data_IF_578892654719
#
_entry.id   IF_578892654719
#
_cell.length_a   1.000
_cell.length_b   1.000
_cell.length_c   1.000
_cell.angle_alpha   90.00
_cell.angle_beta   90.00
_cell.angle_gamma   90.00
#
_symmetry.space_group_name_H-M   'P 1'
#
loop_
_entity.id
_entity.type
_entity.pdbx_description
1 polymer ?
#
# COMPACT_ATOMS: atom_id res chain seq x y z
N UNK A 1 46.36 9.50 9.35
CA UNK A 1 45.90 9.56 8.09
C UNK A 1 45.11 8.92 7.61
N UNK A 2 44.63 7.59 8.49
CA UNK A 2 43.50 6.72 8.00
C UNK A 2 41.89 7.30 7.98
N UNK A 3 41.88 8.49 8.85
CA UNK A 3 40.36 9.13 8.97
C UNK A 3 39.43 9.76 7.41
N UNK A 4 40.18 9.97 6.64
CA UNK A 4 39.50 10.51 5.29
C UNK A 4 39.66 9.98 4.44
N UNK A 5 40.00 8.51 4.52
CA UNK A 5 39.26 7.88 3.40
C UNK A 5 38.38 7.07 3.79
N UNK A 6 37.87 6.98 4.98
CA UNK A 6 36.68 5.76 5.45
C UNK A 6 35.48 7.28 5.12
N UNK A 7 35.36 8.22 5.09
CA UNK A 7 34.47 9.23 5.03
C UNK A 7 33.88 9.53 3.54
N UNK A 8 35.17 9.03 2.67
CA UNK A 8 34.75 9.53 1.19
C UNK A 8 34.13 8.02 0.53
N UNK A 9 34.44 6.80 1.43
CA UNK A 9 33.95 5.53 1.13
C UNK A 9 32.59 5.07 1.15
N UNK A 10 32.24 5.93 2.77
CA UNK A 10 30.75 5.85 3.46
C UNK A 10 29.84 6.83 2.49
N UNK A 11 30.35 7.91 2.13
CA UNK A 11 29.98 8.88 0.92
C UNK A 11 29.02 8.66 -0.41
N UNK A 12 30.20 7.73 -1.03
CA UNK A 12 30.19 6.92 -2.29
C UNK A 12 29.14 5.55 -2.08
N UNK A 13 29.19 4.91 -1.08
CA UNK A 13 28.09 4.36 -0.82
C UNK A 13 26.83 4.83 -0.74
N UNK A 14 26.40 6.18 0.33
CA UNK A 14 25.77 6.41 0.55
C UNK A 14 24.86 7.22 -1.12
N UNK A 15 26.03 7.85 -1.60
CA UNK A 15 24.83 8.28 -3.32
C UNK A 15 24.51 6.97 -3.76
N UNK A 16 25.57 5.91 -3.99
CA UNK A 16 24.97 4.84 -4.63
C UNK A 16 23.76 4.15 -4.17
N UNK A 17 23.52 4.08 -2.77
CA UNK A 17 21.97 4.10 -2.32
C UNK A 17 20.89 5.11 -2.76
N UNK A 18 21.41 5.84 -2.75
CA UNK A 18 19.98 7.01 -3.09
C UNK A 18 19.86 7.44 -4.58
N UNK A 19 21.02 7.13 -5.65
CA UNK A 19 20.36 6.47 -7.00
C UNK A 19 19.75 5.75 -7.00
N UNK A 20 20.10 4.25 -6.56
CA UNK A 20 18.99 3.08 -7.00
C UNK A 20 17.85 3.32 -5.85
N UNK A 21 17.62 3.97 -5.31
CA UNK A 21 15.94 4.14 -4.43
C UNK A 21 15.18 5.03 -5.63
N UNK A 22 16.28 6.41 -6.23
CA UNK A 22 15.47 6.92 -7.58
C UNK A 22 15.45 6.52 -8.65
N UNK A 23 16.23 5.14 -8.92
CA UNK A 23 15.81 4.39 -10.44
C UNK A 23 14.63 3.50 -10.02
N UNK A 24 14.18 3.41 -8.90
CA UNK A 24 13.19 2.38 -8.21
C UNK A 24 11.86 3.15 -7.98
N UNK A 25 12.10 4.08 -7.48
CA UNK A 25 10.61 4.82 -7.78
C UNK A 25 10.49 5.55 -9.43
N UNK A 26 11.61 5.76 -10.08
CA UNK A 26 11.09 5.91 -11.79
C UNK A 26 10.39 4.62 -12.01
N UNK A 27 10.86 3.47 -11.79
CA UNK A 27 10.58 2.29 -12.41
C UNK A 27 9.16 1.98 -11.90
N UNK A 28 8.82 2.22 -10.68
CA UNK A 28 7.27 2.34 -9.62
C UNK A 28 6.12 3.46 -10.91
N UNK A 29 6.60 4.66 -11.10
CA UNK A 29 6.19 5.53 -11.84
C UNK A 29 5.40 5.04 -13.18
N UNK A 30 6.53 3.87 -13.83
CA UNK A 30 6.62 3.33 -15.34
C UNK A 30 5.15 2.09 -15.23
N UNK A 31 5.63 1.42 -14.10
CA UNK A 31 5.08 0.26 -14.29
C UNK A 31 3.62 0.91 -13.42
N UNK A 32 3.08 1.58 -12.69
CA UNK A 32 2.02 2.65 -13.26
C UNK A 32 0.91 3.15 -14.07
N UNK A 33 1.93 3.90 -14.76
CA UNK A 33 1.12 4.58 -16.24
C UNK A 33 1.25 2.69 -17.05
N UNK A 34 2.00 2.19 -17.20
CA UNK A 34 1.40 0.52 -17.88
C UNK A 34 0.48 -0.18 -17.08
N UNK A 35 0.48 -0.09 -16.08
CA UNK A 35 -1.25 -0.67 -15.46
C UNK A 35 -2.06 0.06 -15.38
N UNK A 36 -2.50 1.70 -15.56
CA UNK A 36 -3.41 2.31 -15.94
C UNK A 36 -4.10 2.31 -17.39
N UNK A 37 -3.11 1.90 -18.20
CA UNK A 37 -3.04 1.62 -19.78
C UNK A 37 -3.86 1.03 -19.99
N UNK A 38 -2.98 -0.37 -19.46
CA UNK A 38 -3.18 -1.92 -19.29
C UNK A 38 -4.89 -1.75 -18.72
N UNK A 39 -5.16 -1.08 -17.55
CA UNK A 39 -6.76 -0.91 -17.13
C UNK A 39 -7.83 -0.17 -17.86
N UNK A 40 -7.19 0.68 -18.73
CA UNK A 40 -8.14 1.37 -19.61
C UNK A 40 -8.48 0.56 -20.96
N UNK A 41 -7.22 -0.12 -21.65
CA UNK A 41 -7.73 -0.59 -22.82
C UNK A 41 -8.54 -2.08 -22.08
N UNK A 42 -8.53 -2.51 -21.08
CA UNK A 42 -9.16 -3.59 -20.44
C UNK A 42 -10.75 -3.22 -20.23
N UNK A 43 -10.82 -2.25 -19.62
CA UNK A 43 -12.24 -1.65 -19.27
C UNK A 43 -12.71 -1.12 -20.49
N UNK A 44 -11.86 -0.85 -22.21
CA UNK A 44 -12.81 -0.52 -23.20
C UNK A 44 -12.91 -1.97 -23.80
N UNK A 45 -12.19 -2.71 -23.59
CA UNK A 45 -12.81 -4.55 -24.15
C UNK A 45 -14.12 -4.96 -23.47
N UNK A 46 -13.86 -4.82 -22.21
CA UNK A 46 -15.11 -5.56 -21.15
C UNK A 46 -16.22 -4.60 -21.83
N UNK A 47 -16.20 -3.24 -21.89
CA UNK A 47 -17.34 -2.68 -22.84
C UNK A 47 -18.08 -3.13 -23.89
N UNK A 48 -17.21 -4.16 -24.69
CA UNK A 48 -17.86 -4.56 -25.89
C UNK A 48 -18.44 -5.80 -25.67
N UNK A 49 -20.13 -6.33 -26.47
CA UNK A 49 -20.58 -7.59 -25.37
C UNK A 49 -19.45 -8.35 -25.75
N UNK A 50 -19.14 -8.73 -26.76
CA UNK A 50 -17.84 -9.94 -26.78
C UNK A 50 -16.62 -10.29 -25.89
N UNK A 51 -16.29 -8.75 -25.66
CA UNK A 51 -15.20 -8.88 -24.90
C UNK A 51 -15.56 -9.04 -23.42
N UNK A 52 -17.20 -8.72 -22.86
CA UNK A 52 -17.79 -8.55 -21.67
C UNK A 52 -17.63 -10.44 -21.64
N UNK A 53 -18.40 -11.50 -22.49
CA UNK A 53 -18.91 -12.82 -22.33
C UNK A 53 -17.51 -13.55 -22.36
N UNK A 54 -16.42 -13.19 -22.87
CA UNK A 54 -15.11 -14.11 -22.59
C UNK A 54 -14.16 -13.43 -21.68
N UNK A 55 -14.02 -12.71 -21.57
CA UNK A 55 -13.94 -11.79 -19.91
C UNK A 55 -14.30 -12.39 -18.72
N UNK A 56 -15.74 -12.00 -18.61
CA UNK A 56 -16.79 -12.60 -17.61
C UNK A 56 -16.05 -14.03 -16.82
N UNK A 57 -16.24 -15.45 -17.75
CA UNK A 57 -15.56 -16.40 -17.69
C UNK A 57 -14.83 -16.65 -16.85
N UNK A 58 -13.36 -16.06 -17.54
CA UNK A 58 -11.98 -15.83 -17.18
C UNK A 58 -11.58 -15.15 -15.76
N UNK A 59 -12.60 -14.62 -15.22
CA UNK A 59 -12.23 -13.42 -14.27
C UNK A 59 -11.75 -14.33 -12.90
N UNK A 60 -12.58 -15.14 -12.71
CA UNK A 60 -12.52 -16.07 -11.67
C UNK A 60 -11.02 -17.06 -11.62
N UNK A 61 -10.26 -17.46 -12.71
CA UNK A 61 -9.26 -17.78 -13.14
C UNK A 61 -8.30 -16.91 -12.53
N UNK A 62 -8.45 -15.44 -13.44
CA UNK A 62 -7.55 -14.64 -13.22
C UNK A 62 -7.11 -14.23 -11.71
N UNK A 63 -8.39 -14.08 -10.96
CA UNK A 63 -8.46 -13.95 -9.13
C UNK A 63 -8.04 -15.05 -8.80
N UNK A 64 -7.72 -16.03 -8.40
CA UNK A 64 -8.00 -17.39 -8.23
C UNK A 64 -6.11 -17.28 -8.17
N UNK A 65 -5.57 -17.33 -9.77
CA UNK A 65 -4.17 -17.23 -10.68
C UNK A 65 -3.22 -16.23 -9.72
N UNK A 66 -3.96 -14.99 -9.56
CA UNK A 66 -3.28 -13.71 -9.11
C UNK A 66 -3.36 -13.59 -7.45
N UNK A 67 -3.88 -14.44 -6.57
CA UNK A 67 -3.73 -15.29 -5.21
C UNK A 67 -2.37 -16.32 -5.22
N UNK A 68 -2.86 -17.00 -6.18
CA UNK A 68 -1.61 -18.02 -6.03
C UNK A 68 -0.19 -17.48 -6.74
N UNK A 69 -0.04 -16.47 -7.37
CA UNK A 69 1.07 -15.67 -7.73
C UNK A 69 1.11 -15.01 -6.66
N UNK A 70 0.82 -14.35 -6.24
CA UNK A 70 1.02 -13.39 -5.23
C UNK A 70 1.79 -14.41 -3.65
N UNK A 71 0.89 -15.33 -3.53
CA UNK A 71 1.24 -16.21 -2.02
C UNK A 71 2.35 -16.90 -2.71
N UNK A 72 2.61 -17.47 -3.84
CA UNK A 72 4.04 -17.83 -3.70
C UNK A 72 5.08 -16.96 -4.16
N UNK A 73 5.08 -16.13 -4.88
CA UNK A 73 5.76 -14.76 -4.34
C UNK A 73 6.23 -14.35 -3.35
N UNK A 74 5.40 -14.08 -2.09
CA UNK A 74 5.87 -13.69 -0.85
C UNK A 74 6.19 -14.83 -0.15
N UNK A 75 5.77 -16.21 -0.50
CA UNK A 75 6.52 -17.55 0.41
C UNK A 75 8.06 -17.74 -0.24
N UNK A 76 8.21 -17.24 -1.47
CA UNK A 76 9.90 -17.49 -2.03
C UNK A 76 10.80 -16.26 -1.64
N UNK A 77 10.34 -15.13 -1.36
CA UNK A 77 10.49 -14.11 -0.65
C UNK A 77 10.93 -14.42 0.87
N UNK A 78 10.67 -15.08 1.10
CA UNK A 78 10.47 -14.95 2.67
C UNK A 78 11.47 -16.38 3.11
N UNK A 79 11.05 -17.57 2.24
CA UNK A 79 12.67 -18.53 1.95
C UNK A 79 14.08 -18.56 1.95
N UNK A 80 14.11 -18.04 0.72
CA UNK A 80 15.01 -17.56 -0.25
C UNK A 80 16.09 -16.67 0.74
N UNK A 81 17.14 -17.06 0.56
CA UNK A 81 17.97 -16.15 1.15
C UNK A 81 19.01 -15.49 -0.06
N UNK A 82 19.10 -15.69 -1.08
CA UNK A 82 19.81 -15.08 -2.23
C UNK A 82 19.47 -13.55 -2.05
N UNK A 83 20.28 -12.66 -2.46
CA UNK A 83 19.63 -11.06 -2.35
C UNK A 83 18.95 -10.60 -3.83
N UNK A 84 19.73 -11.24 -4.78
CA UNK A 84 19.45 -10.77 -6.26
C UNK A 84 17.59 -11.55 -6.10
N UNK A 85 17.28 -12.73 -5.91
CA UNK A 85 16.10 -13.39 -5.52
C UNK A 85 15.00 -12.35 -4.85
N UNK A 86 15.32 -12.28 -3.66
CA UNK A 86 14.79 -11.37 -2.98
C UNK A 86 14.50 -9.80 -2.98
N UNK A 87 15.20 -9.07 -4.23
CA UNK A 87 14.92 -7.93 -4.80
C UNK A 87 14.12 -8.18 -5.54
N UNK A 88 13.66 -9.06 -6.45
CA UNK A 88 12.93 -9.32 -7.51
C UNK A 88 11.56 -10.44 -7.42
N UNK A 89 11.38 -10.66 -6.39
CA UNK A 89 10.58 -11.42 -6.29
C UNK A 89 8.89 -10.14 -5.50
N UNK A 90 9.19 -9.09 -5.18
CA UNK A 90 8.10 -8.15 -4.86
C UNK A 90 7.64 -7.52 -6.00
N UNK A 91 8.15 -7.83 -7.39
CA UNK A 91 7.44 -7.59 -8.71
C UNK A 91 5.99 -8.48 -8.94
N UNK A 92 6.55 -9.79 -9.17
CA UNK A 92 5.06 -10.54 -9.23
C UNK A 92 4.61 -11.08 -8.21
N UNK A 93 5.03 -10.22 -6.16
CA UNK A 93 4.11 -10.20 -6.20
C UNK A 93 2.49 -9.45 -6.27
N UNK A 94 2.92 -8.48 -6.42
CA UNK A 94 2.41 -6.90 -6.79
C UNK A 94 1.50 -7.00 -7.84
N UNK A 95 2.03 -7.86 -9.05
CA UNK A 95 1.45 -8.51 -10.46
C UNK A 95 -0.05 -9.55 -10.06
N UNK A 96 0.61 -10.30 -8.96
CA UNK A 96 -0.53 -11.31 -8.48
C UNK A 96 -1.65 -10.73 -7.94
N UNK A 97 -1.06 -9.57 -7.03
CA UNK A 97 -2.03 -8.60 -5.89
C UNK A 97 -3.02 -8.17 -7.13
N UNK A 98 -2.19 -7.69 -8.04
CA UNK A 98 -3.34 -6.70 -8.74
C UNK A 98 -3.82 -7.11 -9.80
N UNK A 99 -3.89 -8.39 -10.41
CA UNK A 99 -4.34 -9.30 -10.69
C UNK A 99 -5.10 -9.96 -10.15
N UNK A 100 -5.29 -10.10 -8.83
CA UNK A 100 -6.06 -10.84 -8.23
C UNK A 100 -7.30 -9.57 -7.63
N UNK A 101 -6.96 -7.94 -7.57
CA UNK A 101 -7.99 -7.66 -7.36
C UNK A 101 -8.63 -7.16 -8.56
N UNK A 102 -8.18 -6.77 -9.92
CA UNK A 102 -8.77 -7.16 -10.87
C UNK A 102 -10.33 -7.91 -11.77
N UNK A 103 -9.56 -9.66 -11.02
CA UNK A 103 -10.35 -10.69 -11.17
C UNK A 103 -11.72 -10.41 -10.73
N UNK A 104 -11.56 -10.31 -8.92
CA UNK A 104 -12.30 -10.05 -8.04
C UNK A 104 -13.53 -8.89 -8.18
N UNK A 105 -12.40 -7.41 -8.65
CA UNK A 105 -13.41 -6.33 -8.56
C UNK A 105 -14.15 -6.08 -10.29
N UNK A 106 -13.70 -7.45 -11.33
CA UNK A 106 -14.61 -7.59 -12.37
C UNK A 106 -16.15 -8.36 -12.12
N UNK A 107 -15.70 -9.29 -10.98
CA UNK A 107 -16.24 -10.25 -10.78
C UNK A 107 -17.52 -10.10 -10.14
N UNK A 108 -17.45 -8.87 -9.47
CA UNK A 108 -18.64 -8.16 -8.14
C UNK A 108 -18.76 -6.93 -8.49
N UNK A 109 -18.44 -6.36 -9.53
CA UNK A 109 -18.44 -4.85 -9.82
C UNK A 109 -18.84 -4.49 -11.17
N UNK A 110 -18.26 -5.39 -11.91
CA UNK A 110 -18.81 -5.43 -14.02
C UNK A 110 -17.92 -4.08 -13.75
N UNK A 111 -18.34 -3.21 -14.61
CA UNK A 111 -17.32 -2.19 -14.84
C UNK A 111 -17.58 -0.74 -13.82
N UNK A 112 -17.96 -0.88 -12.91
CA UNK A 112 -18.00 -0.35 -11.61
C UNK A 112 -16.96 -0.54 -11.32
N UNK A 113 -16.23 -1.60 -10.87
CA UNK A 113 -15.21 -2.25 -10.52
C UNK A 113 -13.64 -1.49 -10.93
N UNK A 114 -13.78 -0.83 -12.12
CA UNK A 114 -12.72 -0.21 -12.74
C UNK A 114 -12.27 1.13 -11.78
N UNK A 115 -13.10 2.20 -11.26
CA UNK A 115 -12.53 3.21 -10.65
C UNK A 115 -11.78 2.44 -9.63
N UNK A 116 -12.56 2.07 -9.11
CA UNK A 116 -11.65 1.14 -7.61
C UNK A 116 -10.25 0.77 -7.90
N UNK A 117 -9.98 -0.06 -9.66
CA UNK A 117 -8.73 -0.55 -9.48
C UNK A 117 -8.10 0.72 -9.86
N UNK A 118 -8.25 1.62 -10.05
CA UNK A 118 -7.65 2.99 -10.81
C UNK A 118 -7.20 3.35 -9.63
N UNK A 119 -7.79 3.25 -8.57
CA UNK A 119 -7.41 3.64 -7.48
C UNK A 119 -6.09 3.08 -6.33
N UNK A 120 -6.48 1.97 -6.77
CA UNK A 120 -5.73 0.89 -5.78
C UNK A 120 -4.67 0.45 -6.39
N UNK A 121 -4.71 0.87 -7.64
CA UNK A 121 -3.04 1.21 -8.75
C UNK A 121 -2.40 2.14 -7.95
N UNK A 122 -3.09 3.22 -8.14
CA UNK A 122 -2.54 4.99 -7.52
C UNK A 122 -1.86 4.14 -5.97
N UNK A 123 -2.66 3.76 -4.96
CA UNK A 123 -2.77 3.50 -3.29
C UNK A 123 -1.21 2.25 -3.63
N UNK A 124 -1.16 1.65 -4.26
CA UNK A 124 -0.31 0.23 -4.21
C UNK A 124 1.48 0.94 -4.93
N UNK A 125 1.30 2.17 -5.67
CA UNK A 125 2.34 2.85 -5.98
C UNK A 125 2.59 3.81 -5.33
N UNK A 126 1.91 4.63 -4.43
CA UNK A 126 2.08 5.26 -3.67
C UNK A 126 2.50 5.03 -2.37
N UNK A 127 2.31 3.53 -2.11
CA UNK A 127 2.46 2.85 -0.64
C UNK A 127 4.47 2.44 -1.35
N UNK A 128 4.21 2.00 -2.47
CA UNK A 128 5.94 1.50 -2.85
C UNK A 128 6.69 2.62 -2.47
N UNK A 129 6.31 4.17 -3.29
CA UNK A 129 7.04 4.95 -3.08
C UNK A 129 7.68 5.65 -1.71
N UNK A 130 6.42 5.52 -0.87
CA UNK A 130 6.73 6.01 0.55
C UNK A 130 7.94 4.85 1.61
N UNK A 131 7.58 3.47 0.71
CA UNK A 131 8.17 2.38 1.80
C UNK A 131 9.81 2.80 0.73
N UNK A 132 10.20 3.17 -0.14
CA UNK A 132 11.57 3.62 -0.12
C UNK A 132 11.66 4.72 -0.32
N UNK A 133 11.22 5.81 -0.34
CA UNK A 133 11.86 7.10 0.43
C UNK A 133 11.40 7.72 1.61
N UNK A 134 10.59 6.92 2.67
CA UNK A 134 10.69 7.31 4.00
C UNK A 134 11.29 5.86 4.90
N UNK A 135 11.09 6.46 6.42
CA UNK A 135 11.26 5.58 7.09
C UNK A 135 9.86 4.38 7.02
N UNK A 136 9.41 3.21 8.07
CA UNK A 136 8.77 2.08 8.25
C UNK A 136 7.70 3.12 8.91
N UNK A 137 8.06 3.98 10.20
CA UNK A 137 6.79 4.58 10.82
C UNK A 137 6.17 5.45 9.64
N UNK A 138 6.42 6.54 8.99
CA UNK A 138 5.62 6.96 8.00
C UNK A 138 4.74 6.10 6.91
N UNK A 139 5.74 5.33 6.41
CA UNK A 139 4.54 3.66 5.75
C UNK A 139 3.63 3.32 6.65
N UNK A 140 3.73 3.01 7.73
CA UNK A 140 2.63 2.38 8.81
C UNK A 140 1.23 3.11 8.74
N UNK A 141 1.61 4.50 8.97
CA UNK A 141 1.10 5.83 9.33
C UNK A 141 0.04 5.93 7.71
N UNK A 142 0.82 6.09 6.83
CA UNK A 142 0.34 6.43 4.91
C UNK A 142 -0.33 4.95 4.73
N UNK A 143 -0.05 3.58 5.43
CA UNK A 143 -0.94 2.54 4.70
C UNK A 143 -2.53 2.67 5.25
N UNK A 144 -2.86 2.69 6.97
CA UNK A 144 -3.64 3.30 7.61
C UNK A 144 -4.59 4.20 7.06
N UNK A 145 -3.91 5.66 6.55
CA UNK A 145 -5.16 6.57 5.92
C UNK A 145 -4.96 6.55 4.57
N UNK A 146 -4.49 5.89 3.93
CA UNK A 146 -4.80 5.27 2.70
C UNK A 146 -5.63 4.71 2.38
N UNK A 147 -5.69 3.42 3.02
CA UNK A 147 -7.00 2.40 3.36
C UNK A 147 -7.85 2.84 3.81
N UNK A 148 -7.96 4.18 4.99
CA UNK A 148 -9.20 5.11 5.21
C UNK A 148 -10.08 5.67 4.44
N UNK A 149 -8.92 6.29 3.65
CA UNK A 149 -9.24 7.22 2.62
C UNK A 149 -9.93 6.70 1.59
N UNK A 150 -9.67 5.54 1.25
CA UNK A 150 -10.35 4.75 -0.09
C UNK A 150 -11.03 3.91 0.43
N UNK A 151 -11.77 3.63 1.51
CA UNK A 151 -13.13 3.15 2.77
C UNK A 151 -14.12 4.16 2.24
N UNK A 152 -13.39 5.65 3.10
CA UNK A 152 -14.68 6.33 3.30
C UNK A 152 -14.72 7.17 1.45
N UNK A 153 -13.81 7.00 0.51
CA UNK A 153 -14.65 7.04 -0.89
C UNK A 153 -15.32 6.15 -1.52
N UNK A 154 -15.82 5.07 -1.39
CA UNK A 154 -16.26 3.71 -1.42
C UNK A 154 -17.74 4.37 -0.87
N UNK A 155 -17.89 4.73 0.28
CA UNK A 155 -18.88 5.05 1.33
C UNK A 155 -19.41 6.12 0.83
N UNK A 156 -19.01 7.20 0.44
CA UNK A 156 -19.19 8.38 0.33
C UNK A 156 -19.96 8.55 -1.41
N UNK A 157 -19.91 7.40 -1.90
CA UNK A 157 -20.71 7.56 -3.33
C UNK A 157 -22.22 6.87 -3.40
N UNK A 158 -22.75 6.97 -1.80
CA UNK A 158 -24.45 6.37 -1.97
C UNK A 158 -24.33 5.21 -1.90
N UNK A 159 -23.93 4.05 -2.52
CA UNK A 159 -23.87 2.93 -2.74
C UNK A 159 -24.32 1.89 -1.21
N UNK A 160 -25.39 1.47 -0.99
CA UNK A 160 -25.10 0.23 0.25
C UNK A 160 -24.23 -0.67 0.03
N UNK A 161 -23.38 -0.92 1.08
CA UNK A 161 -22.07 -1.69 0.92
C UNK A 161 -21.79 -2.56 -0.17
N UNK A 162 -21.24 -1.98 -1.29
CA UNK A 162 -20.54 -2.63 -2.19
C UNK A 162 -19.03 -3.38 -1.94
N UNK A 163 -19.27 -4.59 -2.06
CA UNK A 163 -18.12 -5.44 -2.27
C UNK A 163 -17.03 -4.51 -1.56
N UNK A 164 -16.31 -4.05 -2.37
CA UNK A 164 -15.33 -3.20 -2.09
C UNK A 164 -14.98 -2.36 -0.68
N UNK A 165 -16.35 -2.08 -0.39
CA UNK A 165 -16.22 -1.37 0.77
C UNK A 165 -16.14 -2.37 1.68
N UNK A 166 -16.58 -3.22 1.64
CA UNK A 166 -16.24 -4.41 3.05
C UNK A 166 -15.01 -4.69 3.02
N UNK A 167 -14.32 -5.24 1.58
CA UNK A 167 -13.29 -5.63 1.54
C UNK A 167 -11.63 -4.55 2.13
N UNK A 168 -12.57 -2.93 1.68
CA UNK A 168 -11.63 -2.43 2.51
C UNK A 168 -11.74 -2.25 4.05
N UNK A 169 -12.69 -2.02 4.23
CA UNK A 169 -13.39 -2.28 5.74
C UNK A 169 -12.48 -3.09 6.66
N UNK A 170 -12.07 -5.06 6.11
CA UNK A 170 -11.43 -5.82 6.51
C UNK A 170 -10.46 -5.51 6.60
N UNK A 171 -9.51 -4.90 5.45
CA UNK A 171 -7.92 -4.59 5.25
C UNK A 171 -7.93 -3.37 5.83
N UNK A 172 -8.54 -2.06 6.02
CA UNK A 172 -8.49 -1.42 7.54
C UNK A 172 -8.46 -1.82 8.76
N UNK A 173 -9.36 -2.80 9.12
CA UNK A 173 -9.20 -3.49 10.78
C UNK A 173 -8.00 -4.10 10.40
N UNK A 174 -7.64 -5.39 10.04
CA UNK A 174 -6.17 -6.01 9.72
C UNK A 174 -5.19 -4.78 9.53
N UNK A 175 -5.24 -3.74 8.87
CA UNK A 175 -3.69 -2.56 9.11
C UNK A 175 -4.06 -2.07 10.49
N UNK A 176 -5.13 -1.03 11.18
CA UNK A 176 -5.01 -0.94 12.10
C UNK A 176 -4.64 -2.21 13.12
N UNK A 177 -4.80 -3.05 13.48
CA UNK A 177 -4.87 -4.03 14.33
C UNK A 177 -3.14 -4.31 14.15
N UNK A 178 -2.90 -4.55 12.94
CA UNK A 178 -1.10 -5.50 13.00
C UNK A 178 -0.27 -3.97 12.84
N UNK A 179 -1.18 -2.64 12.53
CA UNK A 179 0.11 -1.58 12.94
C UNK A 179 0.06 -1.18 14.09
N UNK A 180 -0.53 -1.32 15.26
CA UNK A 180 -1.15 -1.26 16.48
C UNK A 180 0.10 -2.39 17.17
N UNK A 181 -0.22 -3.15 17.17
CA UNK A 181 0.91 -4.74 17.21
C UNK A 181 2.47 -4.54 17.18
N UNK A 182 2.69 -4.26 16.07
CA UNK A 182 3.79 -3.62 15.11
C UNK A 182 4.34 -2.62 16.29
N UNK A 183 3.44 -1.35 16.64
CA UNK A 183 4.17 -0.37 17.52
C UNK A 183 4.21 -0.86 19.10
N UNK A 184 3.31 -1.89 19.57
CA UNK A 184 3.56 -2.32 20.92
C UNK A 184 4.54 -3.55 20.82
N UNK A 185 5.26 -4.09 20.13
CA UNK A 185 6.17 -5.22 19.85
C UNK A 185 7.62 -4.50 19.83
N UNK A 186 7.56 -3.59 18.62
CA UNK A 186 8.72 -2.75 19.03
C UNK A 186 9.16 -1.66 19.91
N UNK A 187 8.39 -1.30 20.38
CA UNK A 187 8.53 -0.79 21.79
C UNK A 187 8.64 -1.45 22.73
N UNK A 188 8.31 -2.89 22.98
CA UNK A 188 9.49 -3.49 23.70
C UNK A 188 10.39 -3.88 23.77
N UNK A 189 10.53 -3.59 22.30
CA UNK A 189 12.19 -4.53 21.98
C UNK A 189 13.18 -3.01 21.81
N UNK A 190 12.66 -1.85 22.21
CA UNK A 190 13.45 -0.57 22.14
C UNK A 190 14.16 -0.24 20.69
N UNK A 191 12.39 -0.38 19.86
CA UNK A 191 12.27 0.30 18.36
C UNK A 191 13.10 -1.33 17.45
N UNK A 192 12.93 -2.01 17.76
CA UNK A 192 13.16 -3.28 16.77
C UNK A 192 12.51 -4.64 16.61
N UNK A 193 12.10 -4.84 15.85
CA UNK A 193 11.43 -6.12 15.24
C UNK A 193 12.33 -7.36 14.84
N UNK A 194 11.59 -8.11 15.01
CA UNK A 194 12.34 -9.21 14.38
C UNK A 194 11.51 -9.70 13.77
N UNK A 195 11.73 -9.44 12.51
CA UNK A 195 10.79 -10.03 11.06
C UNK A 195 11.67 -11.22 10.29
N UNK A 196 11.38 -12.56 10.16
CA UNK A 196 11.80 -13.44 9.13
C UNK A 196 13.79 -13.53 9.57
N UNK A 197 13.96 -13.65 11.12
CA UNK A 197 14.91 -13.75 11.26
C UNK A 197 16.16 -12.73 11.17
N UNK A 198 15.55 -11.51 10.42
CA UNK A 198 16.26 -10.02 10.48
C UNK A 198 15.35 -9.18 12.12
N UNK A 199 16.62 -8.44 12.15
CA UNK A 199 16.31 -7.24 12.67
C UNK A 199 16.24 -6.41 12.29
N UNK A 200 14.89 -5.61 12.23
CA UNK A 200 14.79 -4.49 11.16
C UNK A 200 14.33 -3.53 12.60
N UNK A 201 15.14 -2.34 11.88
CA UNK A 201 15.00 -1.16 12.77
C UNK A 201 13.58 -0.04 12.35
N UNK A 202 12.68 -0.49 13.23
CA UNK A 202 11.25 -0.16 12.93
C UNK A 202 11.16 1.59 13.23
N UNK A 203 11.22 1.84 13.87
CA UNK A 203 11.88 2.95 14.78
C UNK A 203 13.17 3.84 15.24
N UNK A 204 13.70 4.77 15.02
CA UNK A 204 14.94 5.49 15.40
C UNK A 204 15.00 6.61 16.34
N UNK A 205 15.71 6.95 16.66
CA UNK A 205 15.94 7.99 17.63
C UNK A 205 15.19 9.19 16.87
N UNK A 206 14.12 9.52 18.24
CA UNK A 206 13.07 10.71 17.31
C UNK A 206 12.03 10.09 16.80
N UNK A 207 11.85 8.91 16.60
CA UNK A 207 10.83 8.38 16.23
C UNK A 207 9.04 9.01 16.84
N UNK A 208 8.25 8.76 16.62
CA UNK A 208 7.15 9.20 18.01
C UNK A 208 5.89 8.10 17.41
N UNK A 209 6.05 6.87 17.69
CA UNK A 209 5.30 5.73 17.62
C UNK A 209 3.57 5.95 18.34
N UNK A 210 3.58 6.68 19.19
CA UNK A 210 2.19 7.48 19.81
C UNK A 210 1.82 8.34 18.36
N UNK A 211 2.03 8.59 17.65
CA UNK A 211 1.41 9.54 16.13
C UNK A 211 0.97 8.60 15.58
N UNK A 212 1.40 7.04 15.43
CA UNK A 212 0.61 5.77 14.64
C UNK A 212 -0.63 5.52 15.22
N UNK A 213 -0.85 5.55 16.99
CA UNK A 213 -1.82 5.16 17.42
C UNK A 213 -2.95 6.09 17.67
N UNK A 214 -2.33 7.32 17.55
CA UNK A 214 -3.26 8.37 18.03
C UNK A 214 -3.92 8.68 16.54
N UNK A 215 -3.28 8.26 14.83
CA UNK A 215 -4.06 7.92 13.38
C UNK A 215 -5.14 7.02 13.64
N UNK A 216 -4.44 5.63 14.06
CA UNK A 216 -5.17 4.37 13.91
C UNK A 216 -6.45 4.66 14.88
N UNK A 217 -6.50 5.19 16.44
CA UNK A 217 -7.44 5.70 17.00
C UNK A 217 -8.52 6.76 16.08
N UNK A 218 -7.72 8.22 15.34
CA UNK A 218 -8.61 8.72 14.65
C UNK A 218 -9.66 7.70 13.62
N UNK A 219 -9.05 7.00 13.23
CA UNK A 219 -9.35 6.47 11.73
C UNK A 219 -10.37 5.58 12.33
N UNK A 220 -10.28 4.59 13.24
CA UNK A 220 -11.20 3.91 13.88
C UNK A 220 -12.88 4.61 14.28
N UNK A 221 -12.22 5.86 14.99
CA UNK A 221 -13.41 6.67 15.12
C UNK A 221 -14.43 7.07 14.14
N UNK A 222 -13.79 8.01 13.34
CA UNK A 222 -14.22 8.38 11.70
C UNK A 222 -14.87 7.20 11.15
N UNK A 223 -14.67 5.77 11.28
CA UNK A 223 -14.77 4.29 10.73
C UNK A 223 -16.21 4.54 11.39
N UNK A 224 -16.34 4.74 12.69
CA UNK A 224 -17.61 4.14 13.37
C UNK A 224 -18.61 5.50 13.36
N UNK A 225 -18.12 7.38 12.73
CA UNK A 225 -18.67 7.84 12.57
C UNK A 225 -19.20 7.69 11.63
N UNK A 226 -18.92 7.50 10.59
CA UNK A 226 -18.98 7.24 8.84
C UNK A 226 -20.49 5.93 9.12
N UNK A 227 -20.21 5.21 9.95
CA UNK A 227 -21.10 3.56 10.18
C UNK A 227 -22.57 4.53 10.29
N UNK A 228 -22.25 5.41 11.57
CA UNK A 228 -23.70 6.23 12.16
C UNK A 228 -24.25 7.25 11.42
N UNK A 229 -23.36 8.18 10.44
CA UNK A 229 -23.91 9.34 9.93
C UNK A 229 -24.08 9.24 8.74
N UNK A 230 -23.45 8.04 8.00
CA UNK A 230 -23.51 7.83 6.70
C UNK A 230 -22.90 8.57 5.49
N UNK A 231 -23.30 8.87 4.42
CA UNK A 231 -22.02 9.00 3.16
C UNK A 231 -21.54 10.63 3.25
N UNK A 232 -22.48 11.23 3.40
CA UNK A 232 -22.19 12.83 3.67
C UNK A 232 -20.91 13.17 4.47
N UNK A 233 -21.15 11.92 5.42
CA UNK A 233 -19.97 12.22 6.52
C UNK A 233 -18.69 11.20 6.23
N UNK A 234 -19.00 9.89 5.58
CA UNK A 234 -17.78 9.71 4.71
C UNK A 234 -17.01 10.75 3.75
N UNK A 235 -17.77 11.47 2.89
CA UNK A 235 -16.92 12.24 2.02
C UNK A 235 -16.16 13.61 2.48
N UNK A 236 -16.79 13.80 3.89
CA UNK A 236 -15.64 14.90 4.74
C UNK A 236 -14.53 14.19 5.53
N UNK A 237 -14.59 12.81 5.65
CA UNK A 237 -13.72 12.14 6.17
C UNK A 237 -12.67 11.56 5.14
N UNK A 238 -13.36 11.24 4.04
CA UNK A 238 -11.95 11.17 2.85
C UNK A 238 -10.91 12.48 2.68
N UNK A 239 -12.14 13.91 2.25
CA UNK A 239 -11.04 14.84 2.40
C UNK A 239 -9.97 14.62 3.70
N UNK A 240 -10.65 14.46 4.82
CA UNK A 240 -9.62 14.62 5.68
C UNK A 240 -8.95 13.64 5.93
N UNK A 241 -8.78 12.22 5.69
CA UNK A 241 -7.71 11.86 5.25
C UNK A 241 -6.63 12.31 3.97
N UNK A 242 -7.18 12.76 3.09
CA UNK A 242 -6.27 13.26 2.42
C UNK A 242 -5.41 15.02 2.82
N UNK A 243 -6.13 15.22 3.87
CA UNK A 243 -5.33 16.47 4.30
C UNK A 243 -4.17 15.79 5.61
N UNK A 244 -4.94 14.67 6.15
CA UNK A 244 -3.62 14.24 7.11
C UNK A 244 -2.56 13.89 6.63
N UNK A 245 -2.53 12.62 5.72
CA UNK A 245 -1.62 12.50 4.39
C UNK A 245 -0.77 13.02 4.10
N UNK A 246 -1.05 14.08 3.39
CA UNK A 246 -0.31 15.37 2.83
C UNK A 246 0.43 16.22 3.61
N UNK A 247 -0.47 16.52 5.09
CA UNK A 247 0.28 17.16 6.35
C UNK A 247 1.61 15.98 6.54
N UNK A 248 1.27 15.01 6.73
CA UNK A 248 2.56 13.98 7.32
C UNK A 248 3.52 13.54 6.45
N UNK A 249 3.20 13.58 4.71
CA UNK A 249 4.41 13.61 3.81
C UNK A 249 4.99 14.68 3.83
N UNK A 250 4.54 16.14 4.24
CA UNK A 250 5.20 17.36 4.54
C UNK A 250 5.98 17.31 5.94
N UNK A 251 5.77 16.82 7.10
CA UNK A 251 6.02 16.65 8.42
C UNK A 251 6.86 15.76 8.40
N UNK A 252 6.90 14.64 7.68
CA UNK A 252 7.97 13.51 7.93
C UNK A 252 9.42 13.46 7.35
N UNK A 253 9.55 14.30 6.70
CA UNK A 253 11.03 14.90 5.62
C UNK A 253 11.90 15.37 6.84
N UNK A 254 10.60 16.47 6.76
CA UNK A 254 11.90 17.80 8.39
C UNK A 254 12.01 16.85 9.38
N UNK A 255 11.35 16.12 9.84
CA UNK A 255 11.92 15.85 11.35
C UNK A 255 13.06 14.80 11.09
N UNK A 256 13.38 14.44 9.98
CA UNK A 256 14.49 13.30 9.58
C UNK A 256 16.10 13.70 9.12
N UNK A 257 15.81 15.56 9.24
CA UNK A 257 17.47 16.19 8.95
C UNK A 257 17.29 16.60 10.31
#
# INVERSE_FOLDING_TARGET
>A
MATKKDTSSAKLLKKKSDDAAAYQVVAALVLLCCALLALRSLRAYYATVGGFSALYDSTLYIALGGVVLAVAALVVCALVKNRVVRMLMPLPAAVGILAAATGFSMRLAWTEGFPFLYFFCGALALQYIVLKLYRWEFFLFSLSTVTAGGLYYCLSSGFAWPPRAIFLLVALAAILVGSTLVVILAGRQGGMLQLFGQKVRIFGKGSAPFLILAVNGLWLLCTVAVLILGSLFAYYSMFAAIAVEFIAAVYYPFKLN
#
